data_IF_992568221852
#
_entry.id   IF_992568221852
#
_cell.length_a   1.000
_cell.length_b   1.000
_cell.length_c   1.000
_cell.angle_alpha   90.00
_cell.angle_beta   90.00
_cell.angle_gamma   90.00
#
_symmetry.space_group_name_H-M   'P 1'
#
loop_
_entity.id
_entity.type
_entity.pdbx_description
1 polymer ?
#
# COMPACT_ATOMS: atom_id res chain seq x y z
N UNK A 1 19.75 -7.70 21.57
CA UNK A 1 19.44 -8.14 21.04
C UNK A 1 18.80 -9.61 21.14
N UNK A 2 18.06 -10.08 21.90
CA UNK A 2 17.17 -10.81 22.59
C UNK A 2 15.89 -10.76 22.57
N UNK A 3 15.14 -10.03 22.29
CA UNK A 3 13.78 -9.71 22.36
C UNK A 3 13.02 -10.09 20.43
N UNK A 4 14.29 -9.60 19.56
CA UNK A 4 13.50 -10.09 18.35
C UNK A 4 13.55 -11.49 17.78
N UNK A 5 13.82 -12.32 18.55
CA UNK A 5 14.44 -13.94 18.23
C UNK A 5 13.22 -14.62 19.20
N UNK A 6 12.61 -13.73 20.33
CA UNK A 6 11.50 -14.61 20.89
C UNK A 6 10.51 -13.77 19.92
N UNK A 7 10.27 -12.94 19.66
CA UNK A 7 9.23 -12.87 18.81
C UNK A 7 9.08 -13.76 17.36
N UNK A 8 9.76 -14.07 16.53
CA UNK A 8 9.15 -14.75 15.40
C UNK A 8 9.67 -16.49 15.77
N UNK A 9 10.21 -16.44 17.15
CA UNK A 9 9.80 -18.08 17.75
C UNK A 9 8.53 -17.94 18.12
N UNK A 10 7.81 -16.92 18.89
CA UNK A 10 6.13 -16.96 19.17
C UNK A 10 5.40 -16.74 18.47
N UNK A 11 5.63 -16.33 16.62
CA UNK A 11 4.78 -16.43 15.42
C UNK A 11 5.53 -17.48 14.86
N UNK A 12 6.01 -18.48 15.17
CA UNK A 12 6.18 -19.94 14.65
C UNK A 12 5.32 -21.02 15.56
N UNK A 13 5.78 -20.63 16.63
CA UNK A 13 4.73 -21.34 17.52
C UNK A 13 3.25 -21.28 17.44
N UNK A 14 2.52 -19.94 16.83
CA UNK A 14 1.56 -19.57 17.29
C UNK A 14 1.17 -20.11 15.67
N UNK A 15 1.59 -20.36 14.75
CA UNK A 15 1.59 -20.72 13.45
C UNK A 15 1.77 -22.36 13.18
N UNK A 16 2.71 -23.10 14.39
CA UNK A 16 2.21 -24.51 14.86
C UNK A 16 1.26 -24.72 15.14
N UNK A 17 0.90 -24.03 16.37
CA UNK A 17 -0.51 -24.30 16.96
C UNK A 17 -1.80 -24.08 16.33
N UNK A 18 -1.78 -23.25 15.15
CA UNK A 18 -2.69 -23.32 14.31
C UNK A 18 -2.75 -24.53 13.40
N UNK A 19 -1.37 -24.97 12.47
CA UNK A 19 -1.43 -25.81 12.27
C UNK A 19 -1.59 -27.49 12.91
N UNK A 20 -1.31 -27.61 14.28
CA UNK A 20 -1.65 -28.36 15.35
C UNK A 20 -3.25 -28.85 15.65
N UNK A 21 -3.49 -27.87 15.61
CA UNK A 21 -5.05 -27.65 16.15
C UNK A 21 -6.17 -28.27 15.11
N UNK A 22 -6.06 -28.71 13.47
CA UNK A 22 -6.30 -28.84 12.81
C UNK A 22 -6.80 -30.37 12.58
N UNK A 23 -6.33 -31.33 13.71
CA UNK A 23 -6.44 -32.62 12.95
C UNK A 23 -7.50 -33.62 14.14
N UNK A 24 -7.93 -32.74 14.99
CA UNK A 24 -9.23 -33.19 16.08
C UNK A 24 -10.86 -32.90 16.06
N UNK A 25 -11.22 -32.55 14.79
CA UNK A 25 -12.73 -32.32 14.98
C UNK A 25 -13.42 -33.10 15.62
N UNK A 26 -13.98 -33.18 17.17
CA UNK A 26 -14.89 -34.00 17.43
C UNK A 26 -16.48 -32.89 17.73
N UNK A 27 -17.25 -33.60 17.33
CA UNK A 27 -18.06 -32.59 17.10
C UNK A 27 -18.99 -32.16 18.58
N UNK A 28 -19.07 -30.81 18.62
CA UNK A 28 -19.58 -30.01 19.72
C UNK A 28 -20.67 -29.21 19.67
N UNK A 29 -21.83 -29.54 19.86
CA UNK A 29 -23.09 -28.70 19.89
C UNK A 29 -22.94 -26.87 20.36
N UNK A 30 -24.16 -26.39 19.13
CA UNK A 30 -24.09 -25.09 18.98
C UNK A 30 -24.31 -24.50 20.84
N UNK A 31 -23.75 -23.73 21.10
CA UNK A 31 -23.75 -22.88 22.13
C UNK A 31 -24.75 -21.56 21.35
N UNK A 32 -25.52 -21.93 21.55
CA UNK A 32 -26.53 -20.65 20.90
C UNK A 32 -27.41 -19.79 22.71
N UNK A 33 -27.31 -18.73 22.40
CA UNK A 33 -28.16 -17.63 23.54
C UNK A 33 -27.89 -16.37 23.79
N UNK A 34 -27.42 -15.63 22.93
CA UNK A 34 -27.54 -13.88 23.19
C UNK A 34 -28.44 -13.38 21.96
N UNK A 35 -30.01 -13.33 22.70
CA UNK A 35 -31.14 -13.17 21.74
C UNK A 35 -30.61 -11.65 20.87
N UNK A 36 -30.18 -10.77 21.28
CA UNK A 36 -29.45 -9.55 21.02
C UNK A 36 -28.83 -9.05 19.61
N UNK A 37 -28.04 -10.01 20.13
CA UNK A 37 -27.16 -10.67 18.64
C UNK A 37 -27.22 -11.17 18.00
N UNK A 38 -28.15 -12.12 17.84
CA UNK A 38 -28.73 -12.82 16.77
C UNK A 38 -29.27 -12.28 16.27
N UNK A 39 -30.49 -11.37 16.89
CA UNK A 39 -31.69 -9.89 16.25
C UNK A 39 -30.44 -9.09 15.57
N UNK A 40 -29.58 -8.50 16.01
CA UNK A 40 -28.64 -7.64 14.99
C UNK A 40 -27.94 -8.37 14.20
N UNK A 41 -27.23 -9.34 14.32
CA UNK A 41 -27.28 -10.47 13.01
C UNK A 41 -27.62 -10.80 12.15
N UNK A 42 -29.57 -10.78 12.40
CA UNK A 42 -29.87 -11.22 11.34
C UNK A 42 -30.48 -9.84 10.71
N UNK A 43 -30.61 -9.00 11.19
CA UNK A 43 -31.41 -7.41 10.57
C UNK A 43 -29.88 -6.97 9.59
N UNK A 44 -29.11 -7.37 9.85
CA UNK A 44 -27.57 -7.26 8.65
C UNK A 44 -27.57 -8.07 7.75
N UNK A 45 -28.25 -9.33 8.02
CA UNK A 45 -28.57 -10.58 7.41
C UNK A 45 -29.18 -10.17 6.00
N UNK A 46 -30.56 -9.74 6.70
CA UNK A 46 -31.82 -9.40 5.55
C UNK A 46 -31.44 -8.08 4.68
N UNK A 47 -30.50 -7.55 5.52
CA UNK A 47 -29.78 -5.64 5.20
C UNK A 47 -29.23 -6.06 3.54
N UNK A 48 -28.26 -7.12 3.99
CA UNK A 48 -27.40 -7.87 2.94
C UNK A 48 -27.36 -8.50 2.34
N UNK A 49 -28.44 -9.52 2.61
CA UNK A 49 -29.13 -9.97 1.13
C UNK A 49 -29.66 -9.40 0.38
N UNK A 50 -30.79 -8.38 0.50
CA UNK A 50 -31.23 -7.56 -0.28
C UNK A 50 -30.65 -6.76 -1.22
N UNK A 51 -28.91 -6.61 -0.87
CA UNK A 51 -28.24 -5.59 -1.57
C UNK A 51 -27.37 -6.75 -2.73
N UNK A 52 -27.21 -7.73 -2.36
CA UNK A 52 -26.00 -8.43 -3.40
C UNK A 52 -27.40 -9.12 -3.97
N UNK A 53 -28.90 -9.66 -3.70
CA UNK A 53 -29.57 -9.60 -4.68
C UNK A 53 -30.17 -8.91 -5.52
N UNK A 54 -30.24 -7.67 -5.12
CA UNK A 54 -30.53 -6.30 -5.65
C UNK A 54 -29.59 -5.83 -7.05
N UNK A 55 -28.18 -6.63 -6.92
CA UNK A 55 -27.11 -6.41 -7.57
C UNK A 55 -26.96 -7.65 -8.75
N UNK A 56 -27.56 -9.03 -8.62
CA UNK A 56 -27.34 -9.88 -9.75
C UNK A 56 -28.76 -9.54 -10.40
N UNK A 57 -29.28 -9.05 -10.29
CA UNK A 57 -30.65 -8.60 -11.20
C UNK A 57 -30.28 -6.97 -12.04
N UNK A 58 -29.21 -6.05 -11.43
CA UNK A 58 -29.33 -4.96 -12.46
C UNK A 58 -27.99 -5.10 -12.87
N UNK A 59 -27.18 -6.07 -12.81
CA UNK A 59 -25.45 -5.59 -13.38
C UNK A 59 -24.71 -4.61 -12.08
N UNK A 60 -23.78 -4.25 -12.50
CA UNK A 60 -23.10 -3.04 -12.01
C UNK A 60 -23.71 -1.92 -13.09
N UNK A 61 -25.38 -1.58 -13.41
CA UNK A 61 -25.48 -0.38 -13.77
C UNK A 61 -25.84 0.36 -12.60
N UNK A 62 -24.89 1.39 -12.32
CA UNK A 62 -25.26 2.63 -11.93
C UNK A 62 -26.56 2.74 -10.75
N UNK A 63 -26.54 1.78 -9.67
CA UNK A 63 -26.94 1.20 -8.50
C UNK A 63 -26.61 2.68 -7.80
N UNK A 64 -28.14 3.60 -6.70
CA UNK A 64 -27.49 4.19 -5.53
C UNK A 64 -26.03 3.34 -4.22
N UNK A 65 -25.94 2.13 -4.67
CA UNK A 65 -25.08 2.13 -3.97
C UNK A 65 -23.57 2.09 -4.02
N UNK A 66 -23.44 1.80 -5.61
CA UNK A 66 -22.54 2.57 -6.11
C UNK A 66 -21.90 3.82 -6.29
N UNK A 67 -22.58 4.21 -5.97
CA UNK A 67 -23.04 5.90 -6.43
C UNK A 67 -22.03 6.03 -4.86
N UNK A 68 -23.14 5.99 -3.89
CA UNK A 68 -22.27 5.64 -2.44
C UNK A 68 -20.95 5.83 -2.86
N UNK A 69 -20.79 4.25 -2.97
CA UNK A 69 -19.80 3.56 -2.73
C UNK A 69 -18.12 4.59 -3.49
N UNK A 70 -18.83 5.25 -4.78
CA UNK A 70 -18.15 6.17 -5.32
C UNK A 70 -17.72 7.46 -4.57
N UNK A 71 -18.71 7.86 -3.68
CA UNK A 71 -18.15 9.34 -2.74
C UNK A 71 -17.42 8.83 -2.13
N UNK A 72 -17.99 7.41 -1.02
CA UNK A 72 -16.97 7.21 -0.22
C UNK A 72 -15.50 6.80 -0.47
N UNK A 73 -15.24 6.16 -1.87
CA UNK A 73 -13.60 5.73 -2.63
C UNK A 73 -12.94 7.12 -2.89
N UNK A 74 -14.25 8.47 -3.19
CA UNK A 74 -13.31 9.74 -3.85
C UNK A 74 -12.92 10.31 -1.90
N UNK A 75 -13.75 10.20 -1.08
CA UNK A 75 -13.30 10.81 -0.06
C UNK A 75 -12.13 10.02 0.58
N UNK A 76 -11.68 8.40 0.48
CA UNK A 76 -10.64 7.73 0.72
C UNK A 76 -9.55 8.25 0.10
N UNK A 77 -9.49 8.03 -1.38
CA UNK A 77 -8.34 8.56 -2.51
C UNK A 77 -7.92 9.74 -1.53
N UNK A 78 -8.74 10.92 -1.54
CA UNK A 78 -8.14 12.54 -1.63
C UNK A 78 -7.64 12.34 0.18
N UNK A 79 -7.99 11.46 1.19
CA UNK A 79 -6.91 11.37 2.30
C UNK A 79 -5.84 10.36 2.36
N UNK A 80 -6.00 9.21 1.39
CA UNK A 80 -4.86 8.51 1.25
C UNK A 80 -3.93 8.69 0.74
N UNK A 81 -3.91 9.48 -0.62
CA UNK A 81 -2.77 10.67 -1.33
C UNK A 81 -2.13 11.17 -0.56
N UNK A 82 -2.83 11.87 0.68
CA UNK A 82 -1.73 13.39 1.54
C UNK A 82 -0.45 12.03 1.99
N UNK A 83 -0.62 10.72 2.45
CA UNK A 83 0.02 10.01 3.12
C UNK A 83 1.03 8.62 2.28
N UNK A 84 0.71 8.92 0.61
CA UNK A 84 1.33 8.22 -0.66
C UNK A 84 1.44 6.91 -0.15
N UNK A 85 -0.30 6.43 0.14
CA UNK A 85 -0.45 5.39 0.49
C UNK A 85 -1.24 4.07 -0.52
N UNK A 86 -1.66 5.19 -1.34
CA UNK A 86 -2.39 4.59 -2.21
C UNK A 86 -3.95 4.33 -2.49
N UNK A 87 -4.44 4.06 -1.13
CA UNK A 87 -5.76 4.05 -0.82
C UNK A 87 -6.40 2.70 -0.63
N UNK A 88 -5.81 1.74 -1.11
CA UNK A 88 -6.15 0.24 -1.52
C UNK A 88 -6.92 -0.16 -0.31
N UNK A 89 -6.18 -0.30 0.93
CA UNK A 89 -6.73 -1.11 2.05
C UNK A 89 -8.16 0.02 2.50
N UNK A 90 -8.52 1.03 1.95
CA UNK A 90 -9.59 1.70 2.37
C UNK A 90 -10.41 1.24 1.18
N UNK A 91 -10.19 1.31 -0.18
CA UNK A 91 -11.21 0.81 -1.17
C UNK A 91 -11.50 -0.82 -1.18
N UNK A 92 -10.68 -1.69 -0.41
CA UNK A 92 -11.54 -3.02 -0.36
C UNK A 92 -12.83 -3.35 0.81
N UNK A 93 -12.91 -2.33 1.89
CA UNK A 93 -13.64 -2.55 2.46
C UNK A 93 -15.11 -1.69 2.17
N UNK A 94 -15.25 -0.59 1.62
CA UNK A 94 -15.76 0.12 1.15
C UNK A 94 -16.76 -0.45 0.24
N UNK A 95 -15.75 -0.74 -1.06
CA UNK A 95 -16.80 -1.75 -1.97
C UNK A 95 -17.14 -2.99 -1.58
N UNK A 96 -16.75 -4.06 -0.42
CA UNK A 96 -17.34 -5.23 -0.52
C UNK A 96 -18.63 -4.78 0.80
N UNK A 97 -18.55 -3.38 1.62
CA UNK A 97 -19.58 -3.57 2.15
C UNK A 97 -20.85 -2.80 1.28
N UNK A 98 -20.41 -1.62 0.70
CA UNK A 98 -21.55 -0.86 0.08
C UNK A 98 -21.45 -1.42 -1.03
N UNK A 99 -21.00 -1.58 -2.16
CA UNK A 99 -21.20 -2.05 -3.24
C UNK A 99 -21.28 -3.86 -3.48
N UNK A 100 -21.19 -4.58 -2.42
CA UNK A 100 -21.48 -5.77 -2.15
C UNK A 100 -20.94 -6.62 -2.69
N UNK A 101 -19.85 -6.24 -3.61
CA UNK A 101 -19.31 -7.31 -4.16
C UNK A 101 -17.87 -8.18 -3.37
N UNK A 102 -17.71 -9.11 -4.29
CA UNK A 102 -16.85 -9.77 -3.21
C UNK A 102 -15.28 -9.79 -3.13
N UNK A 103 -14.66 -10.12 -2.18
CA UNK A 103 -13.52 -9.32 -1.96
C UNK A 103 -12.59 -9.88 -3.10
N UNK A 104 -12.09 -10.52 -3.59
CA UNK A 104 -11.22 -10.97 -5.06
C UNK A 104 -11.32 -10.03 -6.20
N UNK A 105 -12.77 -9.74 -6.07
CA UNK A 105 -13.66 -8.13 -6.95
C UNK A 105 -12.99 -7.13 -6.51
N UNK A 106 -13.43 -6.88 -5.45
CA UNK A 106 -12.96 -5.86 -5.01
C UNK A 106 -11.44 -5.27 -4.46
N UNK A 107 -10.53 -6.19 -4.61
CA UNK A 107 -8.84 -6.31 -4.53
C UNK A 107 -8.97 -6.07 -5.85
N UNK A 108 -9.35 -6.61 -7.09
CA UNK A 108 -9.10 -6.30 -8.59
C UNK A 108 -9.49 -5.16 -8.80
N UNK A 109 -10.92 -4.37 -8.48
CA UNK A 109 -10.69 -2.81 -8.54
C UNK A 109 -10.21 -2.08 -7.89
N UNK A 110 -10.10 -2.14 -6.63
CA UNK A 110 -8.64 -1.65 -5.98
C UNK A 110 -7.82 -1.69 -6.64
N UNK A 111 -6.89 -2.40 -7.47
CA UNK A 111 -5.63 -2.17 -8.12
C UNK A 111 -5.59 -1.22 -9.36
N UNK A 112 -6.77 -0.87 -9.73
CA UNK A 112 -7.27 0.05 -10.78
C UNK A 112 -7.56 1.45 -10.18
N UNK A 113 -8.68 1.28 -9.11
CA UNK A 113 -8.28 2.48 -8.20
C UNK A 113 -7.34 3.39 -7.56
N UNK A 114 -6.21 2.34 -7.14
CA UNK A 114 -5.10 2.59 -6.75
C UNK A 114 -4.46 3.19 -7.58
N UNK A 115 -4.59 2.64 -8.74
CA UNK A 115 -3.48 3.03 -10.43
C UNK A 115 -3.85 4.41 -10.44
N UNK A 116 -4.94 4.69 -10.60
CA UNK A 116 -5.90 6.00 -11.02
C UNK A 116 -5.37 7.25 -9.98
N UNK A 117 -5.41 6.91 -8.59
CA UNK A 117 -4.24 7.89 -7.98
C UNK A 117 -3.16 7.71 -7.31
N UNK A 118 -2.74 6.76 -8.06
CA UNK A 118 -0.82 6.76 -7.63
C UNK A 118 -0.47 7.56 -8.84
N UNK A 119 -0.98 7.79 -10.21
CA UNK A 119 -0.67 8.55 -11.35
C UNK A 119 -1.01 9.66 -10.85
N UNK A 120 -2.04 10.37 -10.13
CA UNK A 120 -2.21 11.99 -10.29
C UNK A 120 -1.00 11.96 -8.43
N UNK A 121 -0.91 11.12 -8.16
CA UNK A 121 0.35 11.67 -6.90
C UNK A 121 1.66 11.53 -7.38
N UNK A 122 1.69 10.64 -8.74
CA UNK A 122 3.47 10.71 -9.26
C UNK A 122 3.46 12.63 -10.06
N UNK A 123 2.28 12.64 -11.14
CA UNK A 123 2.44 13.65 -11.70
C UNK A 123 2.80 14.94 -11.00
N UNK A 124 1.44 14.94 -9.95
CA UNK A 124 1.68 16.02 -8.27
C UNK A 124 3.10 16.24 -8.44
N UNK A 125 3.65 15.01 -7.63
CA UNK A 125 4.62 15.30 -6.68
C UNK A 125 6.05 15.34 -7.80
N UNK A 126 5.65 15.29 -9.15
CA UNK A 126 6.75 15.39 -10.46
C UNK A 126 6.91 16.69 -10.30
N UNK A 127 5.68 17.22 -10.94
CA UNK A 127 5.79 18.59 -11.68
C UNK A 127 5.23 19.84 -10.52
N UNK A 128 4.65 20.11 -9.01
CA UNK A 128 4.13 20.40 -8.56
C UNK A 128 5.35 20.45 -7.33
N UNK A 129 6.38 21.21 -7.36
CA UNK A 129 7.71 21.46 -6.36
C UNK A 129 7.35 22.25 -4.97
N UNK A 130 7.51 21.64 -4.39
CA UNK A 130 7.15 21.76 -2.71
C UNK A 130 8.40 23.54 -2.70
N UNK A 131 7.78 24.30 -2.39
CA UNK A 131 8.21 26.03 -1.82
C UNK A 131 8.84 25.85 -0.67
N UNK A 132 8.44 25.03 0.36
CA UNK A 132 9.34 24.66 1.53
C UNK A 132 10.54 23.77 1.57
N UNK A 133 10.98 23.00 0.56
CA UNK A 133 11.89 22.59 0.54
C UNK A 133 12.84 22.95 -1.16
N UNK A 134 12.72 24.36 -1.24
CA UNK A 134 13.61 24.87 -1.95
C UNK A 134 13.52 24.61 -3.53
N UNK A 135 12.27 23.94 -3.88
CA UNK A 135 11.53 23.52 -5.17
C UNK A 135 12.27 22.41 -5.82
N UNK A 136 12.91 21.35 -4.16
CA UNK A 136 13.43 20.01 -4.85
C UNK A 136 12.13 18.64 -5.09
N UNK A 137 12.49 17.79 -6.16
CA UNK A 137 11.65 16.46 -5.99
C UNK A 137 11.64 15.70 -5.05
N UNK A 138 10.54 15.35 -4.12
CA UNK A 138 11.21 14.81 -3.07
C UNK A 138 10.85 13.20 -3.17
N UNK A 139 10.73 12.11 -4.38
CA UNK A 139 11.17 10.98 -4.25
C UNK A 139 12.10 10.78 -4.63
N UNK A 140 12.45 9.71 -3.64
CA UNK A 140 14.19 9.33 -3.61
C UNK A 140 14.34 8.10 -4.27
N UNK A 141 14.33 7.97 -5.75
CA UNK A 141 14.76 7.47 -7.30
C UNK A 141 15.43 6.41 -6.94
N UNK A 142 16.61 6.58 -5.79
CA UNK A 142 17.54 5.09 -5.32
C UNK A 142 16.94 4.60 -4.25
N UNK A 143 15.99 4.59 -3.42
CA UNK A 143 15.13 4.03 -3.20
C UNK A 143 14.50 2.73 -4.02
N UNK A 144 13.38 3.62 -4.78
CA UNK A 144 12.62 2.98 -5.43
C UNK A 144 13.27 1.84 -6.40
N UNK A 145 14.41 2.44 -7.07
CA UNK A 145 15.28 1.75 -8.00
C UNK A 145 15.99 -0.13 -7.29
N UNK A 146 15.81 0.21 -6.21
CA UNK A 146 16.70 -0.92 -5.62
C UNK A 146 15.34 -1.72 -4.71
N UNK A 147 14.04 -1.03 -4.30
CA UNK A 147 13.13 -2.02 -4.23
C UNK A 147 12.19 -2.27 -5.02
N UNK A 148 12.05 -1.93 -6.28
CA UNK A 148 10.53 -2.10 -7.78
C UNK A 148 11.00 -3.00 -8.05
N UNK A 149 12.21 -4.05 -8.69
CA UNK A 149 12.03 -5.35 -8.85
C UNK A 149 11.74 -6.32 -8.23
N UNK A 150 12.02 -6.37 -6.52
CA UNK A 150 11.66 -7.44 -5.48
C UNK A 150 10.13 -7.26 -5.27
N UNK A 151 9.43 -5.62 -5.32
CA UNK A 151 7.92 -5.61 -5.65
C UNK A 151 7.36 -5.84 -6.56
N UNK A 152 7.86 -5.93 -7.71
CA UNK A 152 6.93 -6.29 -8.97
C UNK A 152 6.86 -8.06 -8.66
N UNK A 153 7.73 -8.46 -8.62
CA UNK A 153 8.10 -10.11 -7.97
C UNK A 153 6.80 -10.50 -7.07
N UNK A 154 7.06 -9.91 -6.07
CA UNK A 154 5.87 -9.71 -4.84
C UNK A 154 4.57 -9.64 -5.51
N UNK A 155 4.17 -8.56 -6.37
CA UNK A 155 3.06 -8.39 -6.79
C UNK A 155 2.83 -9.23 -7.80
N UNK A 156 3.08 -9.85 -8.21
CA UNK A 156 3.42 -11.74 -8.98
C UNK A 156 2.76 -12.87 -8.44
N UNK A 157 2.96 -13.06 -7.36
CA UNK A 157 3.23 -14.07 -6.60
C UNK A 157 1.72 -13.55 -5.50
N UNK A 158 1.27 -12.55 -5.10
CA UNK A 158 0.46 -11.64 -4.66
C UNK A 158 -0.84 -12.27 -5.04
N UNK A 159 -0.90 -11.48 -7.02
CA UNK A 159 -1.88 -11.89 -7.71
C UNK A 159 -2.25 -13.13 -7.81
N UNK A 160 -0.87 -14.34 -7.72
CA UNK A 160 -1.67 -15.55 -7.94
C UNK A 160 -2.06 -16.36 -7.06
N UNK A 161 -1.53 -15.45 -5.56
CA UNK A 161 -1.87 -16.44 -4.21
C UNK A 161 -3.65 -15.82 -4.27
N UNK A 162 -3.68 -14.50 -4.61
CA UNK A 162 -4.98 -13.84 -4.88
C UNK A 162 -6.18 -14.61 -5.54
N UNK A 163 -5.98 -15.63 -6.61
CA UNK A 163 -6.87 -16.47 -7.34
C UNK A 163 -7.19 -18.11 -6.19
N UNK A 164 -5.65 -18.22 -6.14
CA UNK A 164 -5.55 -19.47 -4.98
C UNK A 164 -5.94 -19.85 -4.04
N UNK A 165 -5.96 -18.27 -3.13
CA UNK A 165 -6.51 -18.51 -1.46
C UNK A 165 -7.79 -18.58 -1.35
N UNK A 166 -8.60 -19.79 -0.70
CA UNK A 166 -10.07 -19.51 -0.28
C UNK A 166 -10.43 -17.85 0.36
N UNK A 167 -11.44 -17.34 0.00
CA UNK A 167 -12.04 -16.40 0.58
C UNK A 167 -12.15 -15.45 2.09
N UNK A 168 -12.48 -16.69 2.98
CA UNK A 168 -12.45 -16.50 4.06
C UNK A 168 -10.85 -16.22 4.74
N UNK A 169 -10.02 -16.78 3.95
CA UNK A 169 -8.24 -16.86 4.60
C UNK A 169 -8.07 -15.65 4.01
N UNK A 170 -7.94 -14.91 2.86
CA UNK A 170 -7.87 -13.69 2.44
C UNK A 170 -8.75 -12.45 3.39
N UNK A 171 -10.08 -12.54 3.62
CA UNK A 171 -10.41 -11.86 4.88
C UNK A 171 -9.30 -11.62 6.03
N UNK A 172 -9.04 -13.01 6.53
CA UNK A 172 -8.43 -13.04 7.72
C UNK A 172 -6.77 -12.12 7.59
N UNK A 173 -6.23 -12.76 6.97
CA UNK A 173 -5.15 -12.26 6.13
C UNK A 173 -5.01 -10.47 6.03
N UNK A 174 -6.09 -10.20 5.19
CA UNK A 174 -6.71 -8.68 5.41
C UNK A 174 -6.41 -8.44 6.55
N UNK A 175 -7.50 -8.57 7.15
CA UNK A 175 -7.87 -7.92 8.44
C UNK A 175 -6.52 -7.73 9.61
N UNK A 176 -5.70 -9.13 9.72
CA UNK A 176 -4.97 -8.92 10.30
C UNK A 176 -3.52 -7.97 9.81
N UNK A 177 -3.52 -7.53 8.50
CA UNK A 177 -2.93 -6.94 7.96
C UNK A 177 -3.08 -5.66 8.18
N UNK A 178 -4.03 -5.14 8.31
CA UNK A 178 -4.95 -3.95 8.41
C UNK A 178 -4.65 -3.36 9.84
N UNK A 179 -4.93 -4.07 10.73
CA UNK A 179 -4.72 -4.39 12.39
C UNK A 179 -3.14 -3.82 12.81
N UNK A 180 -1.91 -4.72 11.84
CA UNK A 180 -0.55 -4.49 12.06
C UNK A 180 -0.43 -3.10 11.28
N UNK A 181 -0.94 -2.68 10.41
CA UNK A 181 -0.70 -1.74 9.96
C UNK A 181 -1.25 -0.23 10.36
N UNK A 182 -2.30 -0.58 11.14
CA UNK A 182 -3.38 0.71 12.09
C UNK A 182 -2.25 0.83 13.24
N UNK A 183 -2.01 -0.23 13.88
CA UNK A 183 -0.80 -0.40 15.20
C UNK A 183 0.23 0.56 14.29
N UNK A 184 0.70 0.16 13.91
CA UNK A 184 2.12 0.77 13.26
C UNK A 184 1.80 2.26 12.77
N UNK A 185 1.03 2.84 12.25
CA UNK A 185 0.75 4.22 12.16
C UNK A 185 0.29 4.52 13.41
N UNK A 186 -0.75 4.39 14.02
CA UNK A 186 -0.75 5.25 15.20
C UNK A 186 0.30 5.05 16.19
N UNK A 187 1.24 3.97 16.30
CA UNK A 187 2.19 4.32 16.85
C UNK A 187 3.38 5.66 16.38
N UNK A 188 3.79 4.85 14.75
CA UNK A 188 4.12 6.19 14.24
C UNK A 188 3.63 7.71 14.89
N UNK A 189 2.32 8.01 14.04
CA UNK A 189 1.59 9.30 14.43
C UNK A 189 2.16 10.38 15.91
N UNK A 190 1.55 9.24 16.93
CA UNK A 190 2.24 9.80 17.93
C UNK A 190 3.69 10.13 18.27
N UNK A 191 4.36 9.05 17.32
CA UNK A 191 6.33 9.70 18.00
C UNK A 191 6.47 11.01 16.99
N UNK A 192 5.94 10.96 16.19
CA UNK A 192 5.62 12.47 15.29
C UNK A 192 5.13 13.44 15.84
N UNK A 193 4.05 13.46 16.56
CA UNK A 193 3.12 14.60 17.14
C UNK A 193 3.96 14.85 18.04
N UNK A 194 5.13 14.00 19.25
CA UNK A 194 5.33 14.17 20.28
C UNK A 194 7.14 15.06 19.66
N UNK A 195 7.80 14.95 18.67
CA UNK A 195 8.62 15.24 18.08
C UNK A 195 8.43 16.55 17.40
N UNK A 196 7.42 16.93 16.71
CA UNK A 196 6.75 18.34 16.78
C UNK A 196 6.48 18.97 17.61
N UNK A 197 5.33 18.55 18.64
CA UNK A 197 5.39 19.16 19.59
C UNK A 197 6.47 19.65 20.66
N UNK A 198 7.56 19.23 20.86
CA UNK A 198 8.83 19.65 21.48
C UNK A 198 9.33 20.19 20.35
N UNK A 199 9.66 20.26 19.18
CA UNK A 199 10.40 21.22 18.42
C UNK A 199 9.65 22.32 18.84
N UNK A 200 8.27 22.94 18.66
CA UNK A 200 7.22 23.72 19.05
C UNK A 200 7.57 24.49 20.35
N UNK A 201 7.93 23.70 21.25
CA UNK A 201 8.25 24.61 22.61
C UNK A 201 9.12 24.70 22.52
N UNK A 202 10.89 23.94 21.93
CA UNK A 202 12.03 24.54 22.12
C UNK A 202 11.98 26.16 21.38
N UNK A 203 11.15 26.44 20.44
CA UNK A 203 11.45 27.34 19.87
C UNK A 203 10.53 28.48 20.66
N UNK A 204 9.44 27.72 20.62
CA UNK A 204 9.17 29.11 22.49
C UNK A 204 9.43 29.67 23.11
N UNK A 205 10.41 28.72 23.85
CA UNK A 205 11.31 28.58 24.47
C UNK A 205 12.63 29.61 24.57
N UNK A 206 13.20 29.43 22.94
CA UNK A 206 13.80 30.34 22.28
C UNK A 206 13.67 31.67 22.42
N UNK A 207 12.06 31.84 21.94
CA UNK A 207 11.66 33.06 21.74
C UNK A 207 11.42 33.50 23.03
N UNK A 208 10.78 32.93 23.72
CA UNK A 208 10.95 33.69 25.41
C UNK A 208 11.98 33.74 26.04
N UNK A 209 12.89 32.99 25.88
CA UNK A 209 14.21 33.82 26.03
C UNK A 209 15.51 34.85 25.44
N UNK A 210 14.97 34.82 24.11
CA UNK A 210 15.36 36.04 23.41
C UNK A 210 14.41 37.47 23.85
N UNK A 211 13.25 36.88 23.77
CA UNK A 211 12.44 38.63 24.58
C UNK A 211 12.60 38.87 25.77
N UNK A 212 13.78 37.69 26.49
CA UNK A 212 14.23 38.29 28.18
C UNK A 212 15.16 38.96 28.03
N UNK A 213 16.14 39.19 27.03
CA UNK A 213 17.47 39.85 26.56
C UNK A 213 17.30 40.30 25.52
N UNK A 214 16.38 41.61 25.70
CA UNK A 214 16.51 42.90 24.39
C UNK A 214 16.53 44.04 25.25
N UNK A 215 17.79 44.31 26.03
CA UNK A 215 18.80 46.52 25.90
C UNK A 215 19.38 45.59 25.40
N UNK A 216 19.54 46.79 24.43
CA UNK A 216 20.98 47.07 23.24
C UNK A 216 21.53 46.46 21.80
N UNK A 217 20.82 47.10 20.88
CA UNK A 217 21.71 47.47 19.72
C UNK A 217 21.52 46.70 18.52
N UNK A 218 21.57 47.35 17.48
CA UNK A 218 21.42 46.90 16.02
C UNK A 218 22.84 46.16 15.36
N UNK A 219 22.45 45.66 14.42
CA UNK A 219 23.52 44.99 13.32
C UNK A 219 23.44 43.26 13.73
N UNK A 220 22.42 42.89 13.17
CA UNK A 220 23.12 41.37 12.80
C UNK A 220 22.09 41.20 11.70
N UNK A 221 22.83 41.42 9.98
CA UNK A 221 22.72 40.89 8.97
C UNK A 221 23.33 39.35 9.02
N UNK A 222 22.59 38.19 9.33
CA UNK A 222 22.68 37.11 8.99
C UNK A 222 22.03 36.19 8.72
N UNK A 223 22.37 35.78 7.29
CA UNK A 223 22.17 34.78 6.51
C UNK A 223 20.61 34.40 6.35
N UNK A 224 20.06 35.16 5.81
CA UNK A 224 18.92 34.55 4.49
C UNK A 224 20.05 34.44 3.57
N UNK A 225 20.34 33.48 3.80
CA UNK A 225 21.27 32.24 2.49
C UNK A 225 19.78 32.29 1.44
N UNK A 226 19.59 32.87 0.64
CA UNK A 226 18.69 33.30 -0.55
C UNK A 226 19.52 31.48 -0.88
N UNK A 227 19.37 30.33 -0.85
CA UNK A 227 20.03 28.87 -1.75
C UNK A 227 18.99 29.56 -3.07
N UNK A 228 19.32 29.96 -4.21
CA UNK A 228 19.03 29.74 -4.91
C UNK A 228 18.81 28.43 -5.39
N UNK A 229 17.56 28.35 -5.55
CA UNK A 229 16.63 26.79 -5.76
C UNK A 229 17.05 26.32 -7.25
N UNK A 230 17.93 25.81 -7.06
CA UNK A 230 18.94 24.47 -8.42
C UNK A 230 17.39 23.70 -8.80
N UNK A 231 16.94 23.93 -9.26
CA UNK A 231 15.70 23.31 -10.35
C UNK A 231 16.57 21.89 -10.42
N UNK A 232 16.17 21.20 -9.57
CA UNK A 232 16.99 19.67 -9.88
C UNK A 232 15.80 18.84 -10.55
N UNK A 233 17.13 19.13 -12.07
CA UNK A 233 16.76 18.33 -12.86
C UNK A 233 16.04 17.09 -12.60
N UNK A 234 14.58 16.19 -13.30
CA UNK A 234 14.15 15.07 -13.29
C UNK A 234 15.59 14.24 -13.67
N UNK A 235 16.11 12.95 -12.94
CA UNK A 235 17.34 11.88 -13.03
C UNK A 235 16.58 11.48 -14.00
N UNK A 236 16.20 11.46 -15.47
CA UNK A 236 15.16 10.92 -16.79
C UNK A 236 16.51 9.09 -16.55
N UNK A 237 17.33 9.15 -16.16
CA UNK A 237 18.37 7.88 -16.54
C UNK A 237 17.37 7.16 -15.72
N UNK A 238 17.38 7.22 -14.30
CA UNK A 238 16.95 6.64 -13.22
C UNK A 238 15.67 6.00 -13.21
N UNK A 239 14.45 7.44 -13.86
CA UNK A 239 13.06 6.95 -14.53
C UNK A 239 13.37 6.19 -15.47
N UNK A 240 13.90 6.31 -16.39
CA UNK A 240 14.32 5.49 -17.74
C UNK A 240 14.28 3.75 -17.14
N UNK A 241 15.40 3.21 -16.29
CA UNK A 241 15.91 1.95 -15.46
C UNK A 241 14.81 1.96 -15.14
N UNK A 242 13.59 2.27 -13.96
CA UNK A 242 12.56 1.79 -13.69
C UNK A 242 11.43 1.26 -14.93
N UNK A 243 10.72 2.43 -15.86
CA UNK A 243 10.59 2.18 -16.68
C UNK A 243 10.76 0.44 -17.56
N UNK A 244 12.16 0.73 -17.61
CA UNK A 244 12.64 -0.69 -18.09
C UNK A 244 12.52 -2.13 -17.45
N UNK A 245 12.70 -1.82 -16.18
CA UNK A 245 12.50 -3.21 -14.99
C UNK A 245 10.49 -3.53 -15.48
N UNK A 246 9.80 -2.41 -15.43
CA UNK A 246 8.51 -2.81 -15.33
C UNK A 246 8.01 -3.72 -16.68
N UNK A 247 8.02 -2.99 -17.71
CA UNK A 247 8.50 -3.14 -19.32
C UNK A 247 8.85 -4.88 -19.39
N UNK A 248 9.72 -5.22 -18.38
CA UNK A 248 10.81 -6.42 -18.55
C UNK A 248 9.83 -7.56 -17.93
N UNK A 249 9.21 -7.29 -16.72
CA UNK A 249 7.99 -8.02 -16.33
C UNK A 249 7.01 -8.19 -16.92
N UNK A 250 6.05 -7.09 -17.37
CA UNK A 250 5.24 -6.67 -18.49
C UNK A 250 4.88 -7.61 -19.75
N UNK A 251 6.57 -7.85 -19.64
CA UNK A 251 6.69 -8.42 -21.50
C UNK A 251 6.40 -10.44 -20.96
N UNK A 252 6.99 -10.46 -20.01
CA UNK A 252 6.64 -11.78 -19.38
C UNK A 252 5.56 -11.66 -19.26
N UNK A 253 4.61 -11.18 -18.33
CA UNK A 253 3.22 -11.50 -18.61
C UNK A 253 2.44 -11.34 -20.22
N UNK A 254 2.54 -10.61 -20.78
CA UNK A 254 2.29 -10.44 -22.05
C UNK A 254 2.67 -12.01 -22.86
N UNK A 255 4.06 -12.69 -22.42
CA UNK A 255 4.12 -13.99 -23.11
C UNK A 255 3.61 -15.09 -22.25
N UNK A 256 3.23 -14.91 -21.15
CA UNK A 256 2.02 -15.52 -20.28
C UNK A 256 1.01 -15.82 -21.06
N UNK A 257 0.83 -15.10 -21.29
CA UNK A 257 -1.17 -14.80 -22.38
C UNK A 257 -2.26 -14.79 -20.65
N UNK A 258 -3.31 -14.99 -22.00
CA UNK A 258 -4.22 -14.52 -20.55
C UNK A 258 -5.26 -15.95 -20.36
N UNK A 259 -5.92 -16.10 -18.92
CA UNK A 259 -6.35 -16.90 -18.61
C UNK A 259 -7.48 -18.00 -19.45
N UNK A 260 -8.02 -17.52 -20.92
CA UNK A 260 -7.91 -18.39 -21.85
C UNK A 260 -7.47 -19.14 -22.79
N UNK A 261 -6.02 -19.03 -22.18
CA UNK A 261 -4.72 -19.35 -23.58
C UNK A 261 -4.55 -18.77 -24.51
N UNK A 262 -5.32 -17.39 -25.00
CA UNK A 262 -5.00 -16.40 -26.07
C UNK A 262 -3.77 -15.39 -25.23
N UNK A 263 -2.76 -15.35 -26.12
CA UNK A 263 -1.94 -15.47 -25.83
C UNK A 263 -0.69 -14.80 -27.62
N UNK A 264 0.18 -13.99 -27.44
CA UNK A 264 1.29 -14.12 -28.15
C UNK A 264 2.03 -15.43 -28.57
N UNK A 265 1.77 -15.91 -27.82
CA UNK A 265 2.09 -17.71 -27.33
C UNK A 265 0.95 -18.27 -27.20
N UNK A 266 0.07 -19.31 -28.05
CA UNK A 266 -0.80 -20.14 -27.72
C UNK A 266 0.12 -21.08 -27.00
N UNK A 267 -0.63 -21.01 -25.89
CA UNK A 267 -0.12 -22.18 -24.40
C UNK A 267 -0.99 -22.74 -23.58
N UNK A 268 -1.07 -23.53 -23.12
CA UNK A 268 -2.49 -24.74 -22.65
C UNK A 268 -2.04 -23.95 -20.92
N UNK A 269 -3.59 -23.54 -20.40
CA UNK A 269 -3.81 -22.92 -18.96
C UNK A 269 -2.54 -24.08 -18.29
N UNK A 270 -2.09 -23.79 -17.22
CA UNK A 270 -1.14 -24.63 -16.34
C UNK A 270 -0.53 -25.76 -17.21
N UNK A 271 -0.07 -25.51 -18.31
CA UNK A 271 1.08 -25.96 -18.98
C UNK A 271 2.19 -25.81 -18.37
N UNK A 272 3.41 -27.01 -18.36
CA UNK A 272 4.79 -26.75 -18.11
C UNK A 272 5.46 -25.06 -18.53
N UNK A 273 4.72 -24.99 -19.62
CA UNK A 273 5.49 -23.37 -20.25
C UNK A 273 4.82 -22.52 -19.31
N UNK A 274 3.86 -22.09 -19.24
CA UNK A 274 3.35 -20.81 -18.19
C UNK A 274 4.05 -21.32 -16.67
N UNK A 275 4.22 -22.37 -16.24
CA UNK A 275 5.00 -21.71 -14.99
C UNK A 275 6.48 -22.04 -15.12
N UNK A 276 7.06 -21.66 -16.22
CA UNK A 276 8.32 -21.43 -16.75
C UNK A 276 8.45 -20.56 -16.85
N UNK A 277 7.39 -19.38 -17.56
CA UNK A 277 7.72 -18.22 -17.70
C UNK A 277 7.39 -17.18 -16.68
N UNK A 278 6.21 -18.10 -15.47
CA UNK A 278 6.41 -17.74 -14.05
C UNK A 278 7.68 -17.63 -13.48
N UNK A 279 8.25 -18.76 -13.72
CA UNK A 279 9.62 -19.22 -13.05
C UNK A 279 10.58 -18.04 -13.72
N UNK A 280 10.45 -17.43 -14.57
CA UNK A 280 11.50 -16.63 -15.45
C UNK A 280 11.40 -15.18 -14.54
N UNK A 281 10.55 -14.92 -14.00
CA UNK A 281 10.44 -13.80 -12.88
C UNK A 281 11.45 -13.54 -12.23
N UNK A 282 11.97 -15.18 -11.07
CA UNK A 282 13.08 -14.91 -9.60
C UNK A 282 14.27 -13.91 -10.74
N UNK A 283 14.25 -15.05 -11.49
CA UNK A 283 16.23 -15.09 -11.87
C UNK A 283 16.14 -13.42 -12.19
N UNK A 284 15.10 -13.07 -13.35
CA UNK A 284 14.83 -11.45 -13.55
C UNK A 284 15.38 -10.42 -12.41
N UNK A 285 14.38 -10.80 -11.16
CA UNK A 285 14.33 -10.04 -10.41
C UNK A 285 15.65 -10.01 -9.32
N UNK A 286 16.55 -11.25 -9.00
CA UNK A 286 17.70 -11.49 -8.68
C UNK A 286 19.05 -10.61 -9.61
N UNK A 287 18.67 -10.55 -10.93
CA UNK A 287 19.63 -10.27 -11.82
C UNK A 287 19.95 -8.87 -11.69
N UNK A 288 18.26 -7.93 -11.68
CA UNK A 288 18.36 -6.86 -11.36
C UNK A 288 18.75 -6.17 -10.04
N UNK A 289 18.06 -6.70 -8.84
CA UNK A 289 18.43 -6.49 -7.55
C UNK A 289 20.00 -6.52 -7.70
N UNK A 290 20.39 -7.77 -8.06
CA UNK A 290 22.67 -7.62 -8.17
C UNK A 290 22.68 -6.68 -9.01
N UNK A 291 22.30 -6.23 -9.81
CA UNK A 291 23.32 -5.57 -10.90
C UNK A 291 23.11 -3.95 -10.15
N UNK A 292 21.86 -3.23 -9.79
CA UNK A 292 22.06 -2.52 -8.70
C UNK A 292 22.83 -2.36 -7.57
N UNK A 293 23.36 -3.34 -6.85
CA UNK A 293 24.10 -3.98 -5.40
C UNK A 293 25.69 -3.36 -5.84
N UNK A 294 25.66 -3.88 -7.25
CA UNK A 294 27.33 -4.03 -7.64
C UNK A 294 26.98 -2.85 -7.93
N UNK A 295 26.54 -2.18 -9.51
CA UNK A 295 26.49 -0.75 -9.43
C UNK A 295 26.94 0.46 -8.66
N UNK A 296 26.00 0.43 -7.42
CA UNK A 296 25.99 1.24 -6.14
C UNK A 296 27.36 0.68 -5.61
N UNK A 297 28.04 -0.46 -5.29
CA UNK A 297 29.31 -0.52 -5.32
C UNK A 297 30.57 -0.18 -5.50
N UNK A 298 30.50 0.11 -6.71
CA UNK A 298 31.31 0.47 -7.67
C UNK A 298 30.86 1.88 -7.87
N UNK A 299 29.88 2.81 -7.27
CA UNK A 299 30.13 4.07 -7.36
C UNK A 299 30.60 4.45 -5.74
N UNK A 300 30.80 3.79 -4.97
CA UNK A 300 30.71 4.31 -3.14
C UNK A 300 32.31 4.38 -3.69
N UNK A 301 33.59 3.66 -4.39
CA UNK A 301 34.76 4.15 -4.52
C UNK A 301 35.32 5.12 -5.16
N UNK A 302 34.58 5.75 -5.67
CA UNK A 302 34.99 7.35 -6.05
C UNK A 302 34.99 8.17 -5.38
N UNK A 303 36.10 9.03 -4.91
CA UNK A 303 36.44 9.91 -3.73
C UNK A 303 35.34 11.69 -4.20
N UNK A 304 34.72 11.82 -4.17
CA UNK A 304 33.65 12.80 -4.13
C UNK A 304 32.91 12.74 -2.86
N UNK A 305 32.66 14.44 -2.06
CA UNK A 305 31.99 15.06 -1.19
C UNK A 305 30.29 14.73 -0.85
N UNK A 306 30.39 13.65 -0.28
CA UNK A 306 28.60 13.59 0.15
C UNK A 306 28.33 14.88 1.36
N UNK A 307 27.24 16.32 1.11
CA UNK A 307 27.27 16.97 2.00
C UNK A 307 26.34 16.03 3.51
N UNK A 308 27.20 16.48 4.45
CA UNK A 308 26.47 15.60 5.89
C UNK A 308 24.77 15.80 5.95
N UNK A 309 23.98 14.77 6.48
CA UNK A 309 23.21 14.82 6.74
C UNK A 309 22.06 13.51 7.18
N UNK A 310 22.95 12.53 6.03
CA UNK A 310 22.26 11.06 6.22
C UNK A 310 22.47 10.70 7.76
N UNK A 311 22.58 9.83 8.69
CA UNK A 311 22.99 8.67 9.69
C UNK A 311 23.25 7.95 8.79
N UNK A 312 24.37 7.23 8.71
CA UNK A 312 23.82 6.15 7.85
C UNK A 312 24.71 5.25 8.50
N UNK A 313 23.87 4.50 9.24
CA UNK A 313 23.30 3.75 10.68
C UNK A 313 24.42 2.61 9.85
N UNK A 314 26.05 1.99 10.08
CA UNK A 314 26.87 0.92 9.71
C UNK A 314 25.97 -0.42 10.52
N UNK A 315 25.27 -1.05 9.10
CA UNK A 315 24.77 -2.47 8.99
C UNK A 315 25.44 -2.88 8.23
N UNK A 316 25.98 -4.72 8.75
CA UNK A 316 26.96 -5.49 7.71
C UNK A 316 26.07 -5.24 6.38
N UNK A 317 26.50 -7.06 6.02
CA UNK A 317 26.23 -7.28 4.57
C UNK A 317 24.57 -7.49 4.60
N UNK A 318 24.05 -7.71 5.71
CA UNK A 318 22.61 -8.08 6.07
C UNK A 318 21.67 -6.84 6.02
N UNK A 319 22.29 -5.49 6.08
CA UNK A 319 21.72 -4.26 5.90
C UNK A 319 21.33 -3.93 4.67
N UNK A 320 22.30 -3.98 3.43
CA UNK A 320 21.43 -3.69 2.18
C UNK A 320 20.70 -4.33 1.54
N UNK A 321 20.05 -5.83 2.48
CA UNK A 321 18.75 -6.58 1.39
C UNK A 321 18.15 -6.44 2.67
N UNK A 322 17.64 -5.40 3.14
CA UNK A 322 16.45 -5.31 3.84
C UNK A 322 15.24 -4.31 3.14
N UNK A 323 15.36 -3.55 2.16
CA UNK A 323 14.87 -2.78 1.95
C UNK A 323 14.45 -3.66 0.72
N UNK A 324 15.22 -4.34 -0.29
CA UNK A 324 14.37 -5.66 -0.93
C UNK A 324 13.11 -6.11 -0.25
N UNK A 325 13.57 -6.98 0.72
CA UNK A 325 12.71 -8.04 1.39
C UNK A 325 11.51 -7.63 1.64
N UNK A 326 11.84 -6.14 2.49
CA UNK A 326 10.45 -5.74 2.57
C UNK A 326 9.77 -5.49 1.48
N UNK A 327 10.19 -5.13 0.46
CA UNK A 327 9.50 -4.42 -0.89
C UNK A 327 8.67 -5.94 -1.71
N UNK A 328 9.84 -6.91 -1.25
CA UNK A 328 8.96 -8.42 -1.86
C UNK A 328 7.53 -8.13 -1.26
N UNK A 329 7.74 -8.32 0.88
CA UNK A 329 6.63 -8.88 1.24
C UNK A 329 5.77 -7.64 1.05
N UNK A 330 5.95 -6.74 0.46
CA UNK A 330 5.07 -4.99 0.16
C UNK A 330 4.04 -5.57 -1.31
N UNK A 331 4.88 -5.95 -1.97
CA UNK A 331 4.49 -6.79 -3.23
C UNK A 331 3.29 -7.83 -3.17
N UNK A 332 3.74 -8.92 -2.70
CA UNK A 332 3.41 -9.99 -1.93
C UNK A 332 1.47 -9.60 -1.31
N UNK A 333 2.12 -8.79 -0.42
CA UNK A 333 0.23 -8.42 -0.11
C UNK A 333 -0.29 -7.19 -0.60
N UNK A 334 0.58 -6.57 -1.62
CA UNK A 334 -0.09 -5.82 -2.25
C UNK A 334 -0.89 -6.61 -3.34
N UNK A 335 0.13 -7.41 -4.11
CA UNK A 335 -1.29 -8.13 -4.87
C UNK A 335 -2.04 -9.11 -4.72
N UNK A 336 -1.90 -9.32 -3.41
CA UNK A 336 -3.34 -10.22 -2.82
C UNK A 336 -4.65 -9.51 -2.96
N UNK A 337 -3.87 -8.11 -2.14
CA UNK A 337 -5.17 -7.66 -1.69
C UNK A 337 -5.29 -6.20 -2.67
N UNK A 338 -4.70 -6.17 -3.81
CA UNK A 338 -4.64 -5.08 -4.70
C UNK A 338 -4.42 -3.41 -4.36
N UNK A 339 -3.84 -3.73 -3.15
CA UNK A 339 -3.57 -2.31 -2.64
C UNK A 339 -2.11 -1.47 -2.90
N UNK A 340 -1.49 -1.74 -3.81
CA UNK A 340 -0.23 -1.37 -4.51
C UNK A 340 1.11 -1.49 -3.59
N UNK A 341 1.10 -2.01 -2.21
CA UNK A 341 2.42 -2.04 -1.27
C UNK A 341 2.73 -0.69 -0.56
N UNK A 342 2.36 0.04 -0.73
CA UNK A 342 2.62 1.39 -0.34
C UNK A 342 2.20 1.74 1.34
N UNK A 343 1.42 0.87 1.68
CA UNK A 343 0.61 0.51 3.06
C UNK A 343 2.02 0.29 3.84
N UNK A 344 2.41 -0.68 3.31
CA UNK A 344 3.63 -1.54 4.11
C UNK A 344 4.90 -0.86 4.28
N UNK A 345 5.37 0.03 3.01
CA UNK A 345 6.60 0.49 2.45
C UNK A 345 6.80 1.31 3.51
N UNK A 346 5.60 2.24 3.57
CA UNK A 346 5.46 3.98 4.14
C UNK A 346 6.06 3.75 5.49
N UNK A 347 5.58 3.22 6.52
CA UNK A 347 5.47 3.11 7.93
C UNK A 347 6.95 2.56 8.54
N UNK A 348 8.00 1.76 6.97
CA UNK A 348 9.25 0.98 7.11
C UNK A 348 10.32 2.15 7.12
N UNK A 349 9.78 2.65 5.75
CA UNK A 349 10.91 4.03 5.20
C UNK A 349 11.04 5.12 6.32
N UNK A 350 9.99 5.45 7.10
CA UNK A 350 9.99 6.05 8.32
C UNK A 350 10.50 5.73 9.16
N UNK A 351 10.89 4.49 9.54
CA UNK A 351 11.61 3.65 10.80
C UNK A 351 12.73 3.67 10.09
N UNK A 352 13.61 3.66 9.28
CA UNK A 352 15.01 3.62 8.77
C UNK A 352 15.10 5.77 8.70
N UNK A 353 14.32 6.30 9.05
CA UNK A 353 15.14 7.69 9.60
C UNK A 353 14.27 8.44 8.35
N UNK A 354 13.60 8.12 7.06
CA UNK A 354 13.54 9.00 6.39
C UNK A 354 11.89 9.85 6.79
N UNK A 355 12.23 11.33 6.20
CA UNK A 355 10.80 12.50 6.77
C UNK A 355 9.54 11.67 5.97
N UNK A 356 8.78 11.91 6.84
CA UNK A 356 7.07 11.29 6.18
C UNK A 356 7.02 12.03 4.53
N UNK A 357 7.52 13.22 4.39
CA UNK A 357 7.34 14.02 3.09
C UNK A 357 8.00 12.91 2.43
N UNK A 358 9.42 12.81 2.07
CA UNK A 358 10.01 12.21 1.15
C UNK A 358 9.65 10.38 1.37
N UNK A 359 9.50 9.91 2.15
CA UNK A 359 8.66 8.85 2.16
C UNK A 359 7.31 8.46 1.22
N UNK A 360 6.29 9.54 1.80
CA UNK A 360 4.74 9.79 0.95
C UNK A 360 4.81 9.88 -0.71
N UNK A 361 5.69 10.51 -1.16
CA UNK A 361 6.01 11.20 -2.40
C UNK A 361 7.08 9.59 -3.09
N UNK A 362 7.86 9.03 -2.79
CA UNK A 362 9.09 7.99 -2.72
C UNK A 362 7.75 6.67 -2.76
N UNK A 363 6.70 6.54 -2.03
CA UNK A 363 5.99 5.31 -2.21
C UNK A 363 4.83 5.61 -3.12
N UNK A 364 4.25 6.66 -3.00
CA UNK A 364 3.19 6.99 -4.24
C UNK A 364 4.11 7.11 -5.75
N UNK A 365 5.21 6.68 -5.78
CA UNK A 365 5.85 6.44 -6.91
C UNK A 365 6.08 5.01 -7.45
N UNK A 366 6.70 4.55 -6.44
CA UNK A 366 6.60 2.73 -6.24
C UNK A 366 5.18 2.20 -6.32
N UNK A 367 4.16 2.65 -5.46
CA UNK A 367 2.78 2.35 -5.95
C UNK A 367 2.11 2.15 -7.08
N UNK A 368 2.89 3.54 -7.95
CA UNK A 368 2.02 3.79 -9.25
C UNK A 368 2.85 2.50 -9.97
N UNK A 369 3.96 1.92 -9.96
CA UNK A 369 4.62 0.48 -10.71
C UNK A 369 4.01 -0.54 -10.33
N UNK A 370 3.73 -0.59 -9.01
CA UNK A 370 3.21 -2.21 -8.26
C UNK A 370 1.94 -2.19 -8.72
N UNK A 371 1.02 -1.30 -8.74
CA UNK A 371 -0.50 -1.07 -8.95
C UNK A 371 -0.27 -1.32 -10.24
N UNK A 372 -0.16 -0.50 -11.52
CA UNK A 372 -0.02 -0.76 -12.83
C UNK A 372 0.21 -2.16 -13.20
N UNK A 373 1.17 -2.84 -12.67
CA UNK A 373 1.01 -3.77 -12.85
C UNK A 373 0.17 -5.00 -12.06
N UNK A 374 -0.30 -4.92 -11.34
CA UNK A 374 -1.32 -5.71 -10.03
C UNK A 374 -2.41 -5.15 -11.39
N UNK A 375 -3.05 -4.55 -11.64
CA UNK A 375 -4.19 -3.88 -12.49
C UNK A 375 -4.07 -5.00 -13.94
N UNK A 376 -3.36 -4.84 -14.69
CA UNK A 376 -2.76 -5.37 -15.81
C UNK A 376 -2.75 -7.09 -15.57
N UNK A 377 -2.20 -7.54 -14.46
CA UNK A 377 -2.15 -9.02 -13.75
C UNK A 377 -3.28 -9.51 -14.17
N UNK A 378 -4.38 -9.02 -13.46
CA UNK A 378 -5.91 -9.17 -13.03
C UNK A 378 -7.11 -9.49 -14.23
N UNK A 379 -6.53 -8.16 -15.43
CA UNK A 379 -6.79 -8.02 -16.43
C UNK A 379 -6.60 -9.43 -17.25
N UNK A 380 -5.20 -9.63 -17.19
CA UNK A 380 -5.04 -10.91 -18.00
C UNK A 380 -5.37 -11.99 -17.25
N UNK A 381 -6.09 -12.11 -16.41
CA UNK A 381 -6.76 -12.92 -15.57
C UNK A 381 -8.25 -13.26 -15.41
N UNK A 382 -8.59 -12.62 -16.42
CA UNK A 382 -10.23 -12.04 -16.99
C UNK A 382 -11.06 -11.62 -15.61
N UNK A 383 -10.36 -10.47 -15.43
CA UNK A 383 -11.66 -9.89 -14.42
C UNK A 383 -12.66 -9.02 -14.89
N UNK A 384 -13.96 -9.90 -14.75
CA UNK A 384 -14.86 -9.23 -14.61
C UNK A 384 -15.40 -7.98 -14.78
N UNK A 385 -16.12 -6.71 -15.21
CA UNK A 385 -16.77 -5.85 -14.97
C UNK A 385 -15.20 -4.51 -15.04
N UNK A 386 -14.38 -4.89 -16.43
CA UNK A 386 -13.37 -3.82 -16.38
C UNK A 386 -13.71 -2.70 -16.72
N UNK A 387 -14.90 -1.62 -17.31
CA UNK A 387 -15.39 -0.80 -17.36
C UNK A 387 -15.73 -0.21 -16.38
N UNK A 388 -16.14 -0.85 -15.01
CA UNK A 388 -16.60 -0.31 -14.45
C UNK A 388 -15.22 0.15 -13.26
N UNK A 389 -14.05 -0.76 -13.26
CA UNK A 389 -13.50 -0.28 -12.35
C UNK A 389 -12.25 0.39 -13.20
N UNK A 390 -11.96 0.75 -14.51
CA UNK A 390 -11.85 2.17 -15.00
C UNK A 390 -12.52 3.40 -14.51
N UNK A 391 -13.78 3.35 -14.49
CA UNK A 391 -14.54 4.80 -14.34
C UNK A 391 -13.95 4.86 -12.76
N UNK A 392 -14.25 4.29 -12.11
CA UNK A 392 -13.75 4.16 -10.30
C UNK A 392 -12.31 4.60 -10.62
N UNK A 393 -11.30 3.96 -11.12
CA UNK A 393 -9.88 4.59 -11.09
C UNK A 393 -9.65 5.92 -11.82
N UNK A 394 -11.07 6.62 -12.73
CA UNK A 394 -10.91 8.41 -13.36
C UNK A 394 -10.52 9.49 -11.98
N UNK A 395 -12.56 8.61 -11.06
CA UNK A 395 -12.92 8.70 -10.27
C UNK A 395 -11.93 8.99 -9.05
N UNK A 396 -11.30 8.35 -8.77
CA UNK A 396 -9.68 8.17 -7.79
C UNK A 396 -8.46 9.10 -8.12
N UNK A 397 -8.50 8.88 -9.66
CA UNK A 397 -7.21 9.77 -10.13
C UNK A 397 -7.68 11.35 -9.60
N UNK A 398 -8.85 11.69 -10.29
CA UNK A 398 -9.67 13.31 -9.85
C UNK A 398 -9.07 13.41 -7.99
N UNK A 399 -9.84 12.86 -7.05
CA UNK A 399 -9.83 12.89 -6.21
C UNK A 399 -8.46 13.22 -5.22
N UNK A 400 -7.44 12.01 -5.53
CA UNK A 400 -6.34 12.54 -5.47
C UNK A 400 -5.84 13.84 -5.88
N UNK A 401 -5.63 14.41 -6.83
CA UNK A 401 -5.37 15.46 -7.27
C UNK A 401 -5.74 16.60 -6.22
N UNK A 402 -7.02 16.62 -6.24
CA UNK A 402 -7.83 17.60 -5.13
C UNK A 402 -7.61 16.97 -3.39
N UNK A 403 -7.12 15.84 -3.26
CA UNK A 403 -6.50 15.61 -2.03
C UNK A 403 -5.61 15.62 -1.84
N UNK A 404 -4.31 16.24 -2.30
CA UNK A 404 -2.96 15.94 -2.41
C UNK A 404 -3.12 17.59 -2.55
N UNK A 405 -3.73 18.34 -3.30
CA UNK A 405 -3.47 19.62 -2.78
C UNK A 405 -4.20 20.32 -2.01
N UNK A 406 -5.63 19.92 -1.53
CA UNK A 406 -6.15 20.69 0.02
C UNK A 406 -5.31 20.14 1.37
N UNK A 407 -4.15 18.73 0.71
CA UNK A 407 -3.49 18.29 1.68
C UNK A 407 -2.29 19.33 2.45
N UNK A 408 -1.51 19.66 0.29
CA UNK A 408 -0.40 20.65 0.77
C UNK A 408 -0.52 22.05 1.45
N UNK A 409 -1.76 22.41 0.70
CA UNK A 409 -2.24 24.03 1.70
C UNK A 409 -3.26 23.40 3.18
N UNK A 410 -2.95 22.43 3.72
CA UNK A 410 -3.43 22.36 5.24
C UNK A 410 -2.27 22.29 6.04
N UNK A 411 -1.07 21.46 5.43
CA UNK A 411 0.41 21.37 5.91
C UNK A 411 0.52 22.87 6.14
N UNK A 412 0.36 23.48 4.96
CA UNK A 412 1.44 25.27 5.22
C UNK A 412 0.16 25.66 5.94
N UNK A 413 -0.96 25.68 6.26
CA UNK A 413 -1.85 26.56 7.32
C UNK A 413 -1.31 26.21 8.93
N UNK A 414 -1.91 24.52 9.16
CA UNK A 414 -1.18 24.13 10.66
C UNK A 414 -0.20 23.49 10.92
N UNK A 415 1.02 23.61 9.95
CA UNK A 415 2.14 23.25 10.44
C UNK A 415 3.02 22.51 10.84
N UNK A 416 1.87 20.82 10.75
CA UNK A 416 1.98 20.39 11.40
C UNK A 416 1.83 18.82 10.40
N UNK A 417 2.90 17.89 10.43
CA UNK A 417 3.09 16.82 8.93
C UNK A 417 2.14 15.34 10.47
N UNK A 418 2.50 15.68 11.28
CA UNK A 418 1.61 14.54 12.15
C UNK A 418 -0.48 14.34 11.68
N UNK A 419 -0.61 15.28 11.48
CA UNK A 419 -2.18 15.56 10.87
C UNK A 419 -1.82 14.66 9.97
N UNK A 420 -1.67 14.43 8.60
CA UNK A 420 -1.86 13.55 7.72
C UNK A 420 -1.89 12.24 8.39
N UNK A 421 -0.53 11.41 8.70
CA UNK A 421 -0.59 10.56 9.72
C UNK A 421 -1.55 9.65 10.62
N UNK A 422 -2.35 10.60 11.38
CA UNK A 422 -3.53 10.34 12.24
C UNK A 422 -4.72 10.49 11.15
N UNK A 423 -4.79 11.30 10.64
CA UNK A 423 -6.14 10.75 9.39
C UNK A 423 -5.99 9.71 8.58
N UNK A 424 -4.88 9.06 8.15
CA UNK A 424 -4.60 8.20 7.74
C UNK A 424 -5.03 6.89 8.37
N UNK A 425 -4.35 6.85 9.64
CA UNK A 425 -4.59 5.98 10.50
C UNK A 425 -6.12 5.73 11.15
N UNK A 426 -6.68 7.07 11.60
CA UNK A 426 -8.00 6.83 11.55
C UNK A 426 -8.99 6.22 11.01
N UNK A 427 -8.97 6.67 9.61
CA UNK A 427 -9.74 6.08 8.76
C UNK A 427 -8.70 4.21 8.40
N UNK A 428 -8.10 4.14 8.37
CA UNK A 428 -7.10 2.43 8.60
C UNK A 428 -7.76 1.85 9.80
N UNK A 429 -8.11 2.50 10.78
CA UNK A 429 -8.45 2.05 12.22
C UNK A 429 -9.93 1.35 11.68
N UNK A 430 -10.66 2.29 11.42
CA UNK A 430 -12.08 2.24 11.08
C UNK A 430 -11.94 0.89 9.77
N UNK A 431 -11.75 0.90 8.84
CA UNK A 431 -11.49 -0.12 7.65
C UNK A 431 -10.76 -1.48 8.55
N UNK A 432 -10.55 -1.49 9.20
CA UNK A 432 -9.95 -2.89 10.16
C UNK A 432 -11.29 -3.15 10.97
N UNK A 433 -11.85 -1.96 11.82
CA UNK A 433 -13.13 -2.67 12.88
C UNK A 433 -14.28 -3.20 11.46
N UNK A 434 -14.50 -2.74 10.38
CA UNK A 434 -15.49 -2.64 9.53
C UNK A 434 -14.84 -4.35 8.86
N UNK A 435 -13.90 -4.11 8.36
CA UNK A 435 -13.15 -6.01 7.58
C UNK A 435 -13.13 -6.97 8.84
N UNK A 436 -13.01 -6.59 10.04
CA UNK A 436 -13.17 -7.54 11.27
C UNK A 436 -14.84 -8.27 11.48
N UNK A 437 -15.43 -7.22 11.85
CA UNK A 437 -16.70 -7.54 12.20
C UNK A 437 -17.66 -7.99 11.20
N UNK A 438 -17.67 -7.28 9.68
CA UNK A 438 -18.52 -7.76 8.57
C UNK A 438 -18.11 -9.01 8.16
N UNK A 439 -15.91 -8.82 8.01
CA UNK A 439 -15.50 -10.48 7.33
C UNK A 439 -16.25 -11.54 8.42
N UNK A 440 -15.99 -11.23 9.86
CA UNK A 440 -16.39 -12.69 10.24
C UNK A 440 -17.51 -13.07 10.10
N UNK A 441 -18.66 -12.07 9.78
CA UNK A 441 -20.08 -12.54 9.92
C UNK A 441 -20.11 -13.24 8.23
N UNK A 442 -19.64 -12.95 7.04
CA UNK A 442 -19.11 -13.69 5.88
C UNK A 442 -19.05 -14.65 6.23
N UNK A 443 -17.46 -14.80 6.51
CA UNK A 443 -16.90 -16.45 6.79
C UNK A 443 -18.03 -17.36 7.59
N UNK A 444 -18.67 -16.87 8.55
CA UNK A 444 -19.87 -17.39 9.27
C UNK A 444 -20.56 -18.05 8.72
N UNK A 445 -21.00 -17.20 7.86
CA UNK A 445 -22.06 -17.28 6.84
C UNK A 445 -21.84 -18.73 5.70
N UNK A 446 -20.84 -18.44 4.72
CA UNK A 446 -20.70 -19.57 4.32
C UNK A 446 -20.10 -20.89 4.60
N UNK A 447 -19.56 -20.42 6.00
CA UNK A 447 -19.42 -21.88 6.56
C UNK A 447 -20.79 -22.36 7.38
N UNK A 448 -21.75 -21.90 7.96
CA UNK A 448 -23.43 -22.28 8.06
C UNK A 448 -23.69 -23.24 6.86
N UNK A 449 -23.65 -22.24 5.41
CA UNK A 449 -24.61 -22.92 4.16
C UNK A 449 -24.08 -24.06 3.68
N UNK A 450 -22.76 -24.54 3.86
CA UNK A 450 -22.04 -25.34 3.29
C UNK A 450 -21.24 -25.03 1.63
N UNK A 451 -20.93 -23.54 2.03
CA UNK A 451 -20.06 -23.27 1.04
C UNK A 451 -18.76 -24.11 0.78
N UNK A 452 -18.40 -23.73 -0.73
CA UNK A 452 -17.06 -24.40 -0.86
C UNK A 452 -15.88 -23.77 -0.24
N UNK A 453 -15.22 -23.67 1.44
CA UNK A 453 -14.11 -23.50 1.50
C UNK A 453 -12.88 -23.50 1.14
N UNK A 454 -12.65 -24.97 0.31
CA UNK A 454 -11.63 -24.98 -0.29
C UNK A 454 -10.23 -23.91 -1.05
N UNK A 455 -9.17 -24.40 -1.64
CA UNK A 455 -8.43 -23.64 -2.25
C UNK A 455 -9.02 -23.67 -3.27
N UNK A 456 -8.86 -23.08 -4.42
CA UNK A 456 -9.23 -22.85 -5.98
C UNK A 456 -7.84 -23.62 -6.50
N UNK A 457 -7.94 -24.22 -7.75
CA UNK A 457 -6.46 -24.32 -8.02
C UNK A 457 -6.37 -22.72 -8.83
N UNK A 458 -4.84 -22.98 -8.58
CA UNK A 458 -4.52 -21.39 -10.11
C UNK A 458 -4.63 -21.40 -10.71
N UNK A 459 -5.14 -22.31 -11.72
CA UNK A 459 -6.14 -22.42 -13.14
C UNK A 459 -6.57 -24.39 -12.98
#
# INVERSE_FOLDING_TARGET
MNCHNNYIKFIFFLVFLASCRFSIAKQTNPTSNIPKLDQFLNAIYEWRANQKQKQEDVGLKFGVSTVVAGVLCFLAASISSAGGIGGGGLYVPILTIIAGVDLKTASSFSAFMVTGGSIANVVTNMFVKSPKYGGKILIDFDIALLSEPCMLLGVSIGVICNRVLPEWLITILFALFLCFCTFKTCKSGFFYWKLESESEKGKKELENGLLKNESCDEDDEALLEKKEGRISNIPWMKMGILVMFWFSFFFLYLLRGNQYGQGIIPMEACGVGYWIISSVQFPLAIIFTSWILYNRGSQQNMPSKKPEGTSETKHGPSGKLIFPIMALLAGVLGGVFGIGGGMLISPLLIQVGITPEVTAATCSFMVFFSSTMSAVQYLFLGMEHVDDALIFAVVCCIASIIGLLVVQRAIEHHGRASLMVFSVGTVMALSTVLMTSFGAVDIWRDYTSGNYMGFKQPC
#
